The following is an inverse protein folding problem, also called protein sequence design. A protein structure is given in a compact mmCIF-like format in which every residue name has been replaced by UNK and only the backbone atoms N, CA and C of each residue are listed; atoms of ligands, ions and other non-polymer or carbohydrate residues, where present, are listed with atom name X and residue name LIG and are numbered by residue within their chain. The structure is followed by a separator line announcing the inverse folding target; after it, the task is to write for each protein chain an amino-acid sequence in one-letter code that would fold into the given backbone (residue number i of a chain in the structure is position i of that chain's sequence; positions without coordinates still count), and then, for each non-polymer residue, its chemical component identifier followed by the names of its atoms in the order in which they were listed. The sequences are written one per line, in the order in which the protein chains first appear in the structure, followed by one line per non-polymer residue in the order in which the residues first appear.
data_IF_488554334452
#
_entry.id   IF_488554334452
#
_cell.length_a   1.000
_cell.length_b   1.000
_cell.length_c   1.000
_cell.angle_alpha   90.00
_cell.angle_beta   90.00
_cell.angle_gamma   90.00
#
_symmetry.space_group_name_H-M   'P 1'
#
loop_
_entity.id
_entity.type
_entity.pdbx_description
1 polymer ?
#
# COMPACT_ATOMS: atom_id res chain seq x y z
N UNK A 1 -19.09 12.65 -27.11
CA UNK A 1 -18.75 11.78 -26.92
C UNK A 1 -17.46 11.55 -26.85
N UNK A 2 -17.05 11.20 -25.68
CA UNK A 2 -15.31 10.88 -25.76
C UNK A 2 -15.35 9.45 -25.16
N UNK A 3 -14.59 8.84 -25.82
CA UNK A 3 -14.36 7.07 -25.80
C UNK A 3 -13.61 7.14 -24.46
N UNK A 4 -13.70 6.35 -23.50
CA UNK A 4 -13.01 6.17 -22.15
C UNK A 4 -11.49 5.37 -23.04
N UNK A 5 -10.63 6.38 -23.03
CA UNK A 5 -9.40 6.28 -23.65
C UNK A 5 -8.67 5.01 -23.26
N UNK A 6 -8.56 4.24 -23.92
CA UNK A 6 -7.91 2.80 -23.94
C UNK A 6 -5.99 2.96 -23.65
N UNK A 7 -5.64 3.93 -22.45
CA UNK A 7 -4.52 4.63 -21.78
C UNK A 7 -3.92 3.35 -21.25
N UNK A 8 -3.69 2.47 -22.31
CA UNK A 8 -2.74 1.23 -22.10
C UNK A 8 -2.03 0.65 -20.15
N UNK A 9 -2.26 -0.17 -19.83
CA UNK A 9 -1.51 -0.89 -18.76
C UNK A 9 -0.22 -0.37 -19.09
N UNK A 10 0.56 -0.33 -20.20
CA UNK A 10 1.51 -0.10 -20.03
C UNK A 10 2.39 1.46 -19.39
N UNK A 11 1.01 2.03 -18.95
CA UNK A 11 1.47 3.25 -18.31
C UNK A 11 2.10 2.71 -16.40
N UNK A 12 0.92 2.08 -16.03
CA UNK A 12 1.35 2.23 -14.61
C UNK A 12 1.95 0.65 -14.29
N UNK A 13 2.07 1.09 -13.07
CA UNK A 13 3.13 -0.11 -12.69
C UNK A 13 3.06 -0.23 -11.39
N UNK A 14 2.40 -1.56 -10.82
CA UNK A 14 2.22 -1.96 -9.04
C UNK A 14 3.37 -2.49 -8.23
N UNK A 15 3.87 -2.44 -7.31
CA UNK A 15 4.23 -3.45 -6.92
C UNK A 15 3.33 -3.95 -5.37
N UNK A 16 3.64 -4.94 -4.69
CA UNK A 16 2.80 -5.58 -3.67
C UNK A 16 4.02 -5.46 -2.45
N UNK A 17 3.94 -5.39 -1.31
CA UNK A 17 4.81 -5.77 -0.62
C UNK A 17 3.65 -5.74 0.84
N UNK A 18 4.22 -7.33 1.47
CA UNK A 18 3.79 -7.63 2.42
C UNK A 18 4.36 -7.16 3.41
N UNK A 19 3.73 -6.38 4.77
CA UNK A 19 4.25 -5.87 6.08
C UNK A 19 4.28 -6.74 7.23
N UNK A 20 5.98 -7.55 7.67
CA UNK A 20 5.47 -8.50 8.51
C UNK A 20 5.76 -7.88 9.59
N UNK A 21 5.10 -8.89 10.73
CA UNK A 21 5.50 -8.69 12.38
C UNK A 21 6.99 -8.41 13.00
N UNK A 22 7.50 -8.62 12.48
CA UNK A 22 9.15 -8.79 12.46
C UNK A 22 10.06 -8.67 11.71
N UNK A 23 11.27 -8.62 12.27
CA UNK A 23 12.47 -7.95 10.58
C UNK A 23 12.58 -9.68 10.39
N UNK A 24 12.73 -10.70 11.02
CA UNK A 24 13.14 -12.07 10.81
C UNK A 24 12.17 -12.64 9.57
N UNK A 25 10.98 -12.29 9.66
CA UNK A 25 10.07 -12.45 9.03
C UNK A 25 9.52 -11.68 7.36
N UNK A 26 10.31 -10.67 7.77
CA UNK A 26 10.04 -9.96 6.70
C UNK A 26 10.51 -10.32 5.33
N UNK A 27 9.50 -10.71 4.35
CA UNK A 27 9.58 -11.46 3.06
C UNK A 27 10.09 -10.25 2.03
N UNK A 28 10.80 -10.42 1.03
CA UNK A 28 10.82 -9.45 -0.32
C UNK A 28 9.65 -9.28 -0.88
N UNK A 29 9.16 -8.27 -1.50
CA UNK A 29 8.35 -7.56 -2.49
C UNK A 29 7.60 -9.06 -3.29
N UNK A 30 6.60 -9.33 -2.84
CA UNK A 30 5.50 -10.45 -3.02
C UNK A 30 5.50 -9.87 -4.79
N UNK A 31 5.35 -8.63 -5.27
CA UNK A 31 5.21 -7.99 -6.85
C UNK A 31 6.42 -6.90 -6.80
N UNK A 32 7.64 -7.06 -7.97
CA UNK A 32 8.33 -5.83 -8.39
C UNK A 32 7.58 -4.81 -9.29
N UNK A 33 7.71 -4.01 -9.10
CA UNK A 33 7.07 -2.38 -10.23
C UNK A 33 7.04 -2.93 -11.52
N UNK A 34 7.83 -4.20 -11.90
CA UNK A 34 7.51 -3.77 -13.39
C UNK A 34 7.28 -5.72 -13.49
N UNK A 35 6.84 -6.16 -12.41
CA UNK A 35 6.34 -7.40 -12.64
C UNK A 35 5.06 -7.85 -13.08
N UNK A 36 3.97 -6.78 -12.47
CA UNK A 36 2.79 -6.81 -12.70
C UNK A 36 2.33 -6.05 -14.49
N UNK A 37 2.16 -6.57 -15.23
CA UNK A 37 2.05 -5.68 -16.58
C UNK A 37 0.63 -6.26 -17.21
N UNK A 38 -0.38 -6.60 -16.47
CA UNK A 38 -1.59 -6.42 -16.45
C UNK A 38 -2.23 -6.72 -15.76
N UNK A 39 -4.37 -6.53 -15.69
CA UNK A 39 -4.82 -6.45 -14.56
C UNK A 39 -5.00 -8.05 -14.14
N UNK A 40 -5.00 -8.84 -14.99
CA UNK A 40 -5.48 -10.48 -14.69
C UNK A 40 -3.77 -11.15 -13.38
N UNK A 41 -2.93 -10.19 -14.10
CA UNK A 41 -1.37 -10.62 -13.25
C UNK A 41 -1.32 -10.14 -12.33
N UNK A 42 -2.05 -8.54 -12.01
CA UNK A 42 -2.23 -7.90 -10.54
C UNK A 42 -3.23 -8.61 -9.97
N UNK A 43 -4.25 -9.27 -10.51
CA UNK A 43 -5.44 -10.17 -9.44
C UNK A 43 -4.59 -11.20 -8.89
N UNK A 44 -3.79 -12.19 -10.06
CA UNK A 44 -2.88 -13.69 -9.52
C UNK A 44 -1.99 -13.19 -8.17
N UNK A 45 -1.29 -11.94 -7.72
CA UNK A 45 -0.58 -11.83 -6.95
C UNK A 45 -1.37 -11.17 -6.00
N UNK A 46 -2.48 -11.01 -5.87
CA UNK A 46 -3.83 -10.30 -4.92
C UNK A 46 -3.86 -11.25 -3.96
N UNK A 47 -4.32 -12.67 -4.76
CA UNK A 47 -4.74 -13.63 -4.59
C UNK A 47 -3.71 -14.27 -3.53
N UNK A 48 -2.09 -14.45 -4.36
CA UNK A 48 -1.26 -15.12 -3.39
C UNK A 48 -1.19 -14.51 -2.18
N UNK A 49 -1.29 -12.88 -2.44
CA UNK A 49 -1.04 -12.08 -0.75
C UNK A 49 -2.15 -12.72 0.15
N UNK A 50 -2.94 -13.22 -0.17
CA UNK A 50 -3.98 -13.42 0.90
C UNK A 50 -4.24 -14.77 0.98
N UNK A 51 -3.58 -15.77 -0.13
CA UNK A 51 -3.44 -16.89 0.69
C UNK A 51 -1.62 -18.00 1.14
N UNK A 52 -1.08 -16.85 0.97
CA UNK A 52 0.40 -16.68 1.94
C UNK A 52 0.62 -15.92 2.71
N UNK A 53 -0.01 -14.85 3.43
CA UNK A 53 0.73 -13.88 4.16
C UNK A 53 -0.47 -13.28 5.06
N UNK A 54 -1.11 -14.96 5.35
CA UNK A 54 -2.16 -14.42 6.45
C UNK A 54 -1.83 -15.13 7.64
N UNK A 55 -0.54 -15.66 7.96
CA UNK A 55 -0.04 -15.70 9.28
C UNK A 55 1.34 -14.62 10.02
N UNK A 56 0.49 -13.84 10.39
CA UNK A 56 1.12 -12.67 11.57
C UNK A 56 0.59 -13.39 12.80
N UNK A 57 1.11 -13.96 13.43
CA UNK A 57 0.65 -14.40 14.77
C UNK A 57 1.63 -13.40 15.84
N UNK A 58 2.79 -13.03 15.17
CA UNK A 58 3.24 -11.88 15.90
C UNK A 58 2.81 -10.51 15.72
N UNK A 59 3.09 -9.90 16.90
CA UNK A 59 2.51 -8.07 17.59
C UNK A 59 3.42 -7.86 17.16
N UNK A 60 3.91 -6.79 15.92
CA UNK A 60 4.45 -5.90 15.18
C UNK A 60 4.13 -5.33 13.68
N UNK A 61 5.05 -4.37 13.77
CA UNK A 61 5.09 -3.91 12.10
C UNK A 61 5.92 -3.58 11.26
N UNK A 62 6.75 -4.37 10.91
CA UNK A 62 8.13 -3.65 10.23
C UNK A 62 8.08 -2.20 8.76
N UNK A 63 6.76 -1.89 9.02
CA UNK A 63 6.87 -1.12 7.88
C UNK A 63 7.98 0.09 8.05
N UNK A 64 8.80 0.28 8.65
CA UNK A 64 9.64 1.32 8.67
C UNK A 64 10.56 0.74 7.76
N UNK A 65 10.87 -0.38 8.10
CA UNK A 65 12.15 -1.05 7.08
C UNK A 65 11.34 -0.82 5.56
N UNK A 66 9.97 -1.55 5.67
CA UNK A 66 9.42 -1.14 4.31
C UNK A 66 9.27 -0.04 3.47
N UNK A 67 9.52 0.84 4.17
CA UNK A 67 9.34 2.05 3.77
C UNK A 67 11.10 2.75 3.16
N UNK A 68 12.29 2.48 3.89
CA UNK A 68 13.45 2.29 3.62
C UNK A 68 13.57 1.52 2.36
N UNK A 69 13.00 0.24 1.92
CA UNK A 69 13.22 -0.68 0.73
C UNK A 69 12.49 -0.35 -0.24
N UNK A 70 11.25 0.79 -0.63
CA UNK A 70 11.24 1.37 -1.84
C UNK A 70 11.93 2.66 -1.52
N UNK A 71 12.57 3.38 -0.88
CA UNK A 71 13.51 4.37 -1.04
C UNK A 71 14.80 4.12 -1.66
N UNK A 72 15.12 2.50 -1.92
CA UNK A 72 16.61 2.43 -2.14
C UNK A 72 16.38 2.08 -3.12
N UNK A 73 17.75 2.07 -4.17
CA UNK A 73 17.92 2.21 -5.08
C UNK A 73 18.03 0.83 -5.96
N UNK A 74 18.00 0.06 -5.06
CA UNK A 74 17.66 -1.68 -5.82
C UNK A 74 16.35 -1.34 -6.04
N UNK A 75 15.54 -1.13 -5.36
CA UNK A 75 13.61 -1.38 -5.61
C UNK A 75 13.66 -0.30 -7.04
N UNK A 76 14.19 0.88 -6.27
CA UNK A 76 13.83 1.74 -7.94
C UNK A 76 14.38 1.20 -9.48
N UNK A 77 15.35 0.46 -9.14
CA UNK A 77 15.67 -0.12 -10.11
C UNK A 77 14.97 -1.32 -10.75
N UNK A 78 13.92 -1.98 -10.13
CA UNK A 78 13.25 -2.88 -10.46
C UNK A 78 11.87 -2.57 -11.10
N UNK A 79 12.32 -1.11 -11.67
CA UNK A 79 11.26 -0.66 -12.46
C UNK A 79 10.33 0.81 -11.97
N UNK A 80 10.96 1.57 -11.08
CA UNK A 80 10.80 2.96 -11.43
C UNK A 80 10.82 3.72 -12.13
N UNK A 81 9.86 4.59 -12.48
CA UNK A 81 10.00 5.68 -13.84
C UNK A 81 10.12 6.90 -13.85
N UNK A 82 11.44 7.31 -12.98
CA UNK A 82 11.44 8.70 -13.29
C UNK A 82 10.73 9.70 -13.64
N UNK A 83 10.55 9.56 -14.84
CA UNK A 83 10.13 10.55 -15.85
C UNK A 83 8.90 10.89 -15.33
N UNK A 84 7.83 10.22 -14.41
CA UNK A 84 6.40 10.37 -14.45
C UNK A 84 6.70 11.17 -12.58
N UNK A 85 5.74 12.13 -12.54
CA UNK A 85 5.60 12.54 -11.88
C UNK A 85 4.64 12.19 -10.35
N UNK A 86 3.56 11.15 -10.60
CA UNK A 86 2.91 11.19 -9.46
C UNK A 86 3.08 9.42 -9.24
N UNK A 87 3.85 9.15 -8.36
CA UNK A 87 4.20 8.00 -7.57
C UNK A 87 3.13 7.77 -6.13
N UNK A 88 2.80 6.69 -6.00
CA UNK A 88 1.65 6.49 -5.36
C UNK A 88 2.27 5.65 -3.91
N UNK A 89 2.17 5.20 -2.90
CA UNK A 89 2.41 4.27 -1.54
C UNK A 89 1.16 4.14 -0.84
N UNK A 90 0.06 3.22 -0.95
CA UNK A 90 -0.78 2.73 -0.31
C UNK A 90 -0.37 2.22 0.98
N UNK A 91 -0.99 2.38 1.73
CA UNK A 91 -0.56 1.45 2.92
C UNK A 91 -1.79 1.22 4.13
N UNK A 92 -1.90 -0.59 3.45
CA UNK A 92 -3.22 -1.04 4.40
C UNK A 92 -2.75 -1.41 5.63
N UNK A 93 -3.52 -1.76 6.85
CA UNK A 93 -3.54 -1.71 7.84
C UNK A 93 -4.85 -2.25 8.70
N UNK A 94 -4.69 -3.33 9.58
CA UNK A 94 -5.49 -3.28 10.86
C UNK A 94 -4.81 -3.37 12.41
N UNK A 95 -3.51 -2.29 12.60
CA UNK A 95 -2.98 -2.19 13.05
C UNK A 95 -2.15 -0.91 13.17
N UNK A 96 -1.55 -0.48 14.41
CA UNK A 96 0.03 0.49 14.67
C UNK A 96 0.57 0.55 15.56
N UNK A 97 1.17 -1.24 15.91
CA UNK A 97 2.01 -1.57 16.61
C UNK A 97 2.68 -1.94 15.45
N UNK A 98 3.94 -0.78 15.35
CA UNK A 98 5.17 -0.90 14.80
C UNK A 98 5.82 -1.58 15.48
N UNK A 99 7.21 -1.91 15.05
CA UNK A 99 8.38 -2.49 15.96
C UNK A 99 9.10 -1.34 15.93
N UNK A 100 9.35 0.00 15.22
CA UNK A 100 9.71 1.22 14.54
C UNK A 100 8.90 2.07 14.36
N UNK A 101 9.00 3.38 14.93
CA UNK A 101 7.60 4.39 14.72
C UNK A 101 8.74 5.13 13.41
N UNK A 102 7.71 4.78 12.24
CA UNK A 102 7.93 4.90 10.92
C UNK A 102 7.64 6.27 10.49
N UNK A 103 7.24 7.36 11.77
CA UNK A 103 6.47 8.72 10.95
C UNK A 103 8.10 9.48 10.15
N UNK A 104 8.95 9.92 10.73
CA UNK A 104 10.09 10.48 10.75
C UNK A 104 10.78 9.92 8.65
N UNK A 105 10.79 8.46 8.65
CA UNK A 105 10.94 7.88 7.13
C UNK A 105 9.50 8.42 6.76
N UNK A 106 8.56 8.30 6.64
CA UNK A 106 7.41 8.36 5.96
C UNK A 106 7.57 10.19 5.55
N UNK A 107 8.36 10.95 6.30
CA UNK A 107 8.25 12.44 6.25
C UNK A 107 9.23 12.46 5.13
N UNK A 108 10.54 11.40 5.37
CA UNK A 108 11.28 11.93 3.83
C UNK A 108 10.58 11.62 2.62
N UNK A 109 10.17 10.35 2.88
CA UNK A 109 9.63 10.13 1.38
C UNK A 109 8.53 11.40 1.01
N UNK A 110 7.85 12.06 1.54
CA UNK A 110 7.18 12.74 1.72
C UNK A 110 7.90 14.28 0.55
N UNK A 111 8.72 14.55 2.12
CA UNK A 111 9.78 15.77 1.59
C UNK A 111 10.53 15.49 0.36
N UNK A 112 11.18 13.95 0.24
CA UNK A 112 12.06 14.00 -1.38
C UNK A 112 10.65 13.95 -2.61
N UNK A 113 9.97 14.15 -2.05
CA UNK A 113 8.38 14.03 -2.93
C UNK A 113 8.55 13.08 -3.83
N UNK A 114 9.16 11.82 -3.41
CA UNK A 114 9.48 10.55 -3.92
C UNK A 114 7.85 9.56 -4.49
N UNK A 115 7.23 9.52 -3.29
CA UNK A 115 5.84 9.06 -3.21
C UNK A 115 4.88 10.68 -2.49
N UNK A 116 3.95 10.04 -3.09
CA UNK A 116 2.60 10.17 -1.77
C UNK A 116 2.18 9.09 -1.33
N UNK A 117 1.81 8.96 0.08
CA UNK A 117 1.43 8.23 0.80
C UNK A 117 0.04 8.43 1.12
N UNK A 118 -0.80 7.24 1.13
CA UNK A 118 -2.30 7.46 1.41
C UNK A 118 -1.95 6.33 3.09
N UNK A 119 -3.02 6.11 3.89
CA UNK A 119 -3.14 5.23 5.04
C UNK A 119 -4.38 4.72 4.80
N UNK A 120 -4.99 3.20 4.74
CA UNK A 120 -6.11 3.19 4.61
C UNK A 120 -6.48 1.62 5.98
N UNK A 121 -6.86 2.36 7.07
CA UNK A 121 -7.14 1.43 7.98
C UNK A 121 -8.06 0.54 8.50
N UNK A 122 -8.53 -0.51 8.42
CA UNK A 122 -9.34 -1.18 8.87
C UNK A 122 -9.57 -2.06 9.92
N UNK A 123 -10.69 -1.80 10.60
CA UNK A 123 -10.70 -2.72 11.74
C UNK A 123 -11.18 -1.03 13.13
N UNK A 124 -11.02 -1.83 14.34
CA UNK A 124 -11.22 -0.97 15.66
C UNK A 124 -9.81 0.05 16.67
N UNK A 125 -8.91 -0.87 16.12
CA UNK A 125 -8.00 -0.72 16.95
C UNK A 125 -6.50 -0.26 16.50
N UNK A 126 -6.53 0.62 16.01
CA UNK A 126 -5.70 1.71 15.41
C UNK A 126 -5.42 3.10 15.79
N UNK A 127 -3.86 3.42 16.19
CA UNK A 127 -3.73 4.87 16.52
C UNK A 127 -4.27 5.86 15.01
N UNK A 128 -4.87 6.30 15.19
CA UNK A 128 -5.30 7.40 14.18
C UNK A 128 -4.31 8.51 13.52
N UNK A 129 -4.38 8.62 14.50
CA UNK A 129 -3.50 10.26 14.52
C UNK A 129 -1.62 10.31 14.42
N UNK A 130 -1.21 8.94 14.12
CA UNK A 130 -0.05 8.40 13.81
C UNK A 130 -0.27 7.72 12.22
N UNK A 131 -1.41 7.42 11.77
CA UNK A 131 -1.59 6.89 10.21
C UNK A 131 -2.13 8.34 9.79
N UNK A 132 -2.51 9.87 10.30
CA UNK A 132 -2.20 10.88 9.57
C UNK A 132 -0.74 11.59 9.34
N UNK A 133 -0.19 11.23 10.63
CA UNK A 133 1.56 11.59 10.40
C UNK A 133 2.05 10.67 9.33
N UNK A 134 2.08 9.65 9.20
CA UNK A 134 2.71 8.83 8.33
C UNK A 134 2.17 9.14 7.02
N UNK A 135 0.68 9.63 6.52
CA UNK A 135 0.07 9.93 5.75
C UNK A 135 0.57 11.76 5.11
N UNK A 136 1.34 12.06 5.63
CA UNK A 136 1.02 13.74 5.41
C UNK A 136 -0.06 14.68 5.83
N UNK A 137 -1.04 14.15 5.97
CA UNK A 137 -2.04 14.50 7.01
C UNK A 137 -3.24 14.02 6.83
N UNK A 138 -4.72 14.28 7.14
CA UNK A 138 -6.12 13.83 7.39
C UNK A 138 -6.65 13.68 5.71
N UNK A 139 -6.24 14.46 4.47
CA UNK A 139 -6.65 13.79 3.61
C UNK A 139 -6.44 13.10 2.76
N UNK A 140 -5.23 12.35 3.20
CA UNK A 140 -4.66 11.20 3.05
C UNK A 140 -4.43 9.61 3.80
N UNK A 141 -5.45 10.03 4.60
CA UNK A 141 -5.74 8.75 6.23
C UNK A 141 -6.80 8.46 5.77
N UNK A 142 -7.22 6.98 5.48
CA UNK A 142 -8.83 6.85 5.27
C UNK A 142 -8.94 5.96 6.54
N UNK A 143 -10.09 5.42 6.51
CA UNK A 143 -10.65 4.36 7.57
C UNK A 143 -11.90 3.74 7.78
N UNK A 144 -12.27 2.40 7.77
CA UNK A 144 -13.01 1.77 7.84
C UNK A 144 -13.55 0.62 8.85
N UNK A 145 -14.14 0.58 9.58
CA UNK A 145 -14.44 -0.65 10.70
C UNK A 145 -14.88 -1.92 10.08
N UNK A 146 -15.73 -2.07 8.73
CA UNK A 146 -16.05 -3.17 8.38
C UNK A 146 -16.17 -3.04 6.30
N UNK A 147 -16.27 -4.47 5.94
CA UNK A 147 -16.44 -4.36 4.64
C UNK A 147 -16.65 -3.53 3.84
N UNK A 148 -18.56 -2.79 3.75
CA UNK A 148 -19.50 -2.27 3.32
C UNK A 148 -18.49 -0.73 3.68
N UNK A 149 -17.70 -0.64 4.60
CA UNK A 149 -16.92 0.44 4.79
C UNK A 149 -16.09 0.89 3.74
N UNK A 150 -14.92 -0.16 3.99
CA UNK A 150 -13.46 -0.04 3.08
C UNK A 150 -14.57 -0.24 1.63
N UNK A 151 -15.32 -0.49 0.76
CA UNK A 151 -15.78 -0.40 -0.45
C UNK A 151 -16.47 0.87 -0.52
N UNK A 152 -16.50 1.10 0.08
CA UNK A 152 -16.92 2.62 0.30
C UNK A 152 -15.89 3.88 -0.04
N UNK A 153 -15.03 3.45 0.37
CA UNK A 153 -13.84 4.62 0.72
C UNK A 153 -12.75 4.37 -1.11
N UNK A 154 -13.51 3.36 -2.16
CA UNK A 154 -12.82 2.77 -3.62
C UNK A 154 -12.97 4.52 -4.00
N UNK A 155 -14.17 5.02 -4.12
CA UNK A 155 -14.55 6.32 -4.98
C UNK A 155 -14.00 7.46 -4.43
N UNK A 156 -13.64 7.81 -2.93
CA UNK A 156 -12.91 8.82 -2.67
C UNK A 156 -11.18 8.74 -2.63
N UNK A 157 -10.63 7.48 -2.48
CA UNK A 157 -9.26 7.33 -3.12
C UNK A 157 -9.23 7.59 -4.54
N UNK A 158 -9.93 6.61 -4.97
CA UNK A 158 -10.14 6.69 -6.97
C UNK A 158 -10.08 8.54 -7.07
N UNK A 159 -10.82 9.25 -6.54
CA UNK A 159 -10.74 10.73 -7.00
C UNK A 159 -9.82 11.19 -5.81
N UNK A 160 -9.15 10.93 -4.50
CA UNK A 160 -7.93 11.51 -4.59
C UNK A 160 -6.53 11.43 -5.61
N UNK A 161 -6.24 9.97 -5.84
CA UNK A 161 -5.53 9.93 -7.08
C UNK A 161 -5.38 10.65 -8.27
N UNK A 162 -6.99 10.74 -8.82
CA UNK A 162 -7.27 11.07 -10.04
C UNK A 162 -6.82 12.64 -10.22
N UNK A 163 -7.13 13.48 -8.83
CA UNK A 163 -7.32 15.14 -8.81
C UNK A 163 -5.48 15.49 -8.39
N UNK A 164 -4.65 14.47 -8.12
CA UNK A 164 -3.32 15.27 -8.20
C UNK A 164 -2.99 15.48 -9.25
N UNK A 165 -2.07 16.28 -9.72
CA UNK A 165 -2.00 17.30 -10.85
C UNK A 165 -1.80 16.35 -12.14
N UNK A 166 -2.56 17.41 -13.47
CA UNK A 166 -2.95 16.96 -14.67
C UNK A 166 -1.39 16.66 -15.32
N UNK A 167 -1.35 14.40 -15.24
CA UNK A 167 -0.30 14.02 -16.16
C UNK A 167 -0.82 12.51 -16.01
N UNK A 168 -1.45 11.89 -15.99
CA UNK A 168 -1.81 10.45 -15.71
C UNK A 168 -1.24 9.47 -16.31
N UNK A 169 0.27 9.60 -15.70
CA UNK A 169 0.79 8.00 -15.41
C UNK A 169 0.86 8.00 -14.34
N UNK A 170 0.59 6.48 -12.98
CA UNK A 170 0.79 6.69 -12.10
C UNK A 170 1.73 5.41 -11.72
N UNK A 171 1.89 5.44 -10.56
CA UNK A 171 2.60 4.11 -9.72
C UNK A 171 2.08 4.08 -8.64
N UNK A 172 1.91 2.78 -8.29
CA UNK A 172 1.17 2.12 -6.90
C UNK A 172 2.07 0.96 -6.06
N UNK A 173 2.53 0.95 -5.27
CA UNK A 173 2.92 0.41 -3.97
C UNK A 173 1.78 0.23 -3.05
N UNK A 174 1.58 -1.08 -2.70
CA UNK A 174 0.35 -1.31 -1.97
C UNK A 174 1.23 -2.62 -1.19
N UNK A 175 0.94 -1.67 0.72
CA UNK A 175 1.97 -1.91 1.56
C UNK A 175 0.76 -2.76 2.56
N UNK A 176 0.76 -3.95 2.63
CA UNK A 176 -0.05 -4.99 3.24
C UNK A 176 -0.39 -5.20 4.50
N UNK A 177 -0.72 -4.65 5.51
CA UNK A 177 -0.66 -5.56 7.23
C UNK A 177 -1.77 -6.18 7.45
N UNK A 178 -1.66 -7.22 7.49
CA UNK A 178 -3.02 -8.13 8.26
C UNK A 178 -2.48 -8.51 9.64
N UNK A 179 -3.17 -8.10 10.68
CA UNK A 179 -3.28 -8.54 11.82
C UNK A 179 -4.02 -9.97 12.64
N UNK A 180 -3.66 -11.25 12.02
CA UNK A 180 -4.95 -12.04 12.59
C UNK A 180 -4.88 -12.54 13.82
N UNK A 181 -4.76 -11.88 15.16
CA UNK A 181 -5.43 -11.93 16.07
C UNK A 181 -6.72 -12.64 16.77
N UNK A 182 -6.76 -13.94 16.26
CA UNK A 182 -7.71 -14.76 16.92
C UNK A 182 -9.14 -14.32 15.78
N UNK A 183 -9.43 -15.04 14.78
CA UNK A 183 -10.51 -15.96 14.32
C UNK A 183 -10.57 -16.90 13.28
N UNK A 184 -10.71 -17.85 13.30
CA UNK A 184 -11.49 -18.84 12.38
C UNK A 184 -11.96 -17.79 11.34
N UNK A 185 -11.39 -17.51 10.45
CA UNK A 185 -11.97 -17.11 9.19
C UNK A 185 -11.77 -17.78 7.88
N UNK A 186 -12.74 -18.83 7.25
CA UNK A 186 -12.18 -19.70 6.37
C UNK A 186 -11.94 -20.90 6.63
N UNK A 187 -12.59 -21.42 7.38
CA UNK A 187 -12.96 -22.77 7.34
C UNK A 187 -14.60 -23.19 6.95
N UNK A 188 -15.06 -22.75 6.00
CA UNK A 188 -16.33 -24.05 5.69
C UNK A 188 -16.19 -25.10 4.64
N UNK A 189 -16.36 -26.13 4.81
CA UNK A 189 -16.51 -27.16 3.90
C UNK A 189 -17.30 -26.95 2.93
#
# INVERSE_FOLDING_TARGET
MLEPSNRTMNAVRVALIAVAGILEDQAPPAAELNSITSQNILRSYLNVLKGNYDDFDIVGQCLTYNLVEVGSSYFISRGYKSEIQNHLLVYLTTSTAFDVDPVSTAEEILNSHQYGIITVRFGDIVDHQKLKMISGGSSCSFTASNSTGLDHLIKPIQRHIMHAESGFTAFLIILVYFNAIGGHYCNKK
#
